data_IF_901185032228
#
_entry.id   IF_901185032228
#
_cell.length_a   1.000
_cell.length_b   1.000
_cell.length_c   1.000
_cell.angle_alpha   90.00
_cell.angle_beta   90.00
_cell.angle_gamma   90.00
#
_symmetry.space_group_name_H-M   'P 1'
#
loop_
_entity.id
_entity.type
_entity.pdbx_description
1 polymer ?
#
# COMPACT_ATOMS: atom_id res chain seq x y z
N UNK A 1 49.22 -10.42 23.45
CA UNK A 1 48.25 -10.28 21.99
C UNK A 1 46.83 -10.31 22.12
N UNK A 2 45.97 -9.39 22.65
CA UNK A 2 45.42 -8.75 23.83
C UNK A 2 43.99 -9.58 22.43
N UNK A 3 43.15 -10.36 22.33
CA UNK A 3 41.70 -10.12 21.25
C UNK A 3 41.08 -9.61 22.03
N UNK A 4 41.16 -7.95 20.88
CA UNK A 4 40.23 -7.17 21.34
C UNK A 4 38.34 -7.30 21.11
N UNK A 5 37.99 -8.33 21.68
CA UNK A 5 36.25 -8.53 21.51
C UNK A 5 35.98 -7.18 21.84
N UNK A 6 35.74 -6.13 21.39
CA UNK A 6 35.18 -4.76 21.65
C UNK A 6 34.08 -5.16 20.43
N UNK A 7 33.09 -5.78 21.16
CA UNK A 7 31.58 -5.73 20.01
C UNK A 7 31.31 -4.78 20.26
N UNK A 8 31.28 -3.28 19.48
CA UNK A 8 31.47 -2.06 20.40
C UNK A 8 30.08 -1.82 19.52
N UNK A 9 29.33 -1.40 20.52
CA UNK A 9 28.07 -1.22 20.36
C UNK A 9 27.05 -0.29 19.21
N UNK A 10 28.42 0.70 19.44
CA UNK A 10 28.41 1.64 17.91
C UNK A 10 27.69 0.75 16.67
N UNK A 11 29.27 0.22 16.28
CA UNK A 11 29.53 -0.57 15.04
C UNK A 11 28.18 -1.41 14.64
N UNK A 12 27.71 -2.09 16.04
CA UNK A 12 26.46 -2.69 15.86
C UNK A 12 25.04 -1.49 15.20
N UNK A 13 25.09 -0.87 16.00
CA UNK A 13 24.01 0.48 15.48
C UNK A 13 24.14 0.72 13.87
N UNK A 14 25.80 1.19 13.70
CA UNK A 14 25.69 1.71 12.01
C UNK A 14 25.32 0.33 11.01
N UNK A 15 25.66 -0.66 11.35
CA UNK A 15 25.11 -1.72 10.56
C UNK A 15 23.63 -1.88 10.83
N UNK A 16 23.44 -1.72 12.12
CA UNK A 16 21.47 -1.94 12.26
C UNK A 16 21.00 -0.60 10.78
N UNK A 17 21.62 0.36 11.07
CA UNK A 17 20.69 2.06 10.49
C UNK A 17 21.48 1.55 9.32
N UNK A 18 22.23 0.43 8.28
CA UNK A 18 22.72 0.43 6.67
C UNK A 18 21.74 -0.68 6.41
N UNK A 19 21.09 -1.85 7.06
CA UNK A 19 20.74 -2.58 6.59
C UNK A 19 19.23 -2.04 6.76
N UNK A 20 18.91 -1.33 7.52
CA UNK A 20 17.62 -0.36 7.50
C UNK A 20 17.20 0.42 6.72
N UNK A 21 18.12 1.20 6.39
CA UNK A 21 17.70 2.65 5.34
C UNK A 21 18.00 1.33 3.76
N UNK A 22 18.85 0.38 3.57
CA UNK A 22 18.93 -0.50 2.22
C UNK A 22 17.07 -0.77 2.37
N UNK A 23 17.17 -1.55 3.38
CA UNK A 23 15.76 -2.61 3.26
C UNK A 23 14.37 -1.55 3.16
N UNK A 24 14.72 -0.09 3.57
CA UNK A 24 13.57 1.33 3.20
C UNK A 24 13.78 1.57 1.68
N UNK A 25 14.75 1.61 1.10
CA UNK A 25 15.54 2.00 0.01
C UNK A 25 14.45 0.70 -1.30
N UNK A 26 14.42 -0.27 -1.03
CA UNK A 26 14.41 -1.62 -1.74
C UNK A 26 12.45 -1.29 -1.87
N UNK A 27 12.51 -1.80 -3.12
CA UNK A 27 10.54 -2.00 -3.86
C UNK A 27 9.82 -2.12 -3.20
N UNK A 28 10.97 -3.88 -3.00
CA UNK A 28 9.85 -5.18 -2.74
C UNK A 28 9.63 -5.44 -1.10
N UNK A 29 8.26 -5.52 -1.09
CA UNK A 29 7.32 -6.13 0.78
C UNK A 29 8.44 -6.69 1.13
N UNK A 30 9.28 -7.78 0.68
CA UNK A 30 9.38 -9.07 1.22
C UNK A 30 11.09 -9.29 0.79
N UNK A 31 11.43 -9.79 2.02
CA UNK A 31 13.02 -9.70 2.46
C UNK A 31 13.57 -11.15 2.69
N UNK A 32 14.37 -11.82 2.01
CA UNK A 32 14.92 -13.03 2.87
C UNK A 32 16.40 -13.31 3.24
N UNK A 33 16.47 -13.56 4.28
CA UNK A 33 17.65 -13.14 5.21
C UNK A 33 18.75 -13.65 4.30
N UNK A 34 19.06 -14.02 3.12
CA UNK A 34 19.81 -14.64 2.35
C UNK A 34 20.21 -13.43 1.36
N UNK A 35 19.21 -12.36 1.54
CA UNK A 35 19.67 -11.31 0.61
C UNK A 35 20.33 -10.53 1.51
N UNK A 36 20.25 -10.49 2.71
CA UNK A 36 20.80 -9.33 3.38
C UNK A 36 22.33 -10.15 3.42
N UNK A 37 22.54 -11.25 3.91
CA UNK A 37 24.25 -11.98 3.86
C UNK A 37 24.40 -11.75 2.63
N UNK A 38 23.16 -11.86 1.29
CA UNK A 38 24.67 -11.42 0.16
C UNK A 38 24.83 -9.91 -0.21
N UNK A 39 24.01 -8.73 0.59
CA UNK A 39 24.38 -7.73 0.45
C UNK A 39 25.36 -7.23 1.14
N UNK A 40 25.80 -7.84 2.31
CA UNK A 40 26.01 -7.56 3.57
C UNK A 40 27.38 -8.92 4.02
N UNK A 41 28.19 -8.99 2.88
CA UNK A 41 29.07 -10.39 3.60
C UNK A 41 30.13 -10.19 4.24
N UNK A 42 30.25 -8.69 4.70
CA UNK A 42 30.63 -8.32 6.08
C UNK A 42 30.30 -7.86 7.47
N UNK A 43 29.09 -8.50 7.25
CA UNK A 43 28.63 -8.89 8.27
C UNK A 43 28.55 -10.62 9.02
N UNK A 44 28.62 -10.41 10.33
CA UNK A 44 28.49 -12.09 10.70
C UNK A 44 26.79 -12.27 10.58
N UNK A 45 26.55 -13.69 10.45
CA UNK A 45 25.26 -14.57 10.53
C UNK A 45 24.39 -14.23 11.86
N UNK A 46 25.20 -14.12 13.18
CA UNK A 46 25.06 -13.75 14.44
C UNK A 46 24.30 -12.54 14.60
N UNK A 47 25.36 -11.62 13.92
CA UNK A 47 24.74 -10.01 13.97
C UNK A 47 23.76 -10.11 13.03
N UNK A 48 23.84 -10.46 11.70
CA UNK A 48 22.44 -10.28 10.98
C UNK A 48 21.09 -10.79 11.63
N UNK A 49 21.02 -11.79 12.60
CA UNK A 49 19.81 -12.55 13.28
C UNK A 49 19.01 -10.89 13.99
N UNK A 50 20.52 -11.06 14.98
CA UNK A 50 20.37 -9.69 15.70
C UNK A 50 19.65 -8.61 15.44
N UNK A 51 20.15 -7.72 14.11
CA UNK A 51 19.39 -6.83 13.62
C UNK A 51 18.06 -6.89 12.83
N UNK A 52 18.19 -8.37 12.68
CA UNK A 52 16.56 -8.50 12.28
C UNK A 52 15.57 -8.66 12.74
N UNK A 53 15.80 -9.28 14.05
CA UNK A 53 15.17 -9.34 15.53
C UNK A 53 15.01 -7.96 15.74
N UNK A 54 15.75 -6.89 15.81
CA UNK A 54 15.81 -5.59 16.31
C UNK A 54 14.67 -4.73 15.28
N UNK A 55 14.81 -5.39 14.01
CA UNK A 55 13.95 -4.35 13.16
C UNK A 55 12.47 -4.92 13.33
N UNK A 56 12.38 -6.04 13.65
CA UNK A 56 11.02 -6.79 14.02
C UNK A 56 10.30 -6.50 15.52
N UNK A 57 11.42 -6.02 16.20
CA UNK A 57 11.05 -5.36 17.62
C UNK A 57 10.33 -3.82 17.56
N UNK A 58 11.19 -3.30 16.81
CA UNK A 58 10.69 -1.65 15.93
C UNK A 58 9.49 -1.87 15.17
N UNK A 59 9.23 -3.10 14.63
CA UNK A 59 7.96 -2.93 13.38
C UNK A 59 7.91 -2.76 12.07
N UNK A 60 9.42 -2.23 12.20
CA UNK A 60 9.66 -2.12 10.17
C UNK A 60 9.44 -3.65 9.45
N UNK A 61 9.65 -4.59 9.84
CA UNK A 61 10.43 -5.84 9.72
C UNK A 61 8.93 -6.49 10.63
N UNK A 62 7.96 -8.06 9.60
CA UNK A 62 7.91 -8.77 10.30
C UNK A 62 7.97 -10.17 9.61
N UNK A 63 8.42 -11.18 10.89
CA UNK A 63 8.70 -12.12 10.67
C UNK A 63 7.81 -13.67 9.87
N UNK A 64 7.43 -13.39 8.16
CA UNK A 64 6.53 -14.23 7.66
C UNK A 64 6.73 -15.66 7.80
N UNK A 65 8.68 -16.06 7.66
CA UNK A 65 8.81 -17.72 7.46
C UNK A 65 9.85 -17.75 8.03
N UNK A 66 10.52 -18.57 7.82
CA UNK A 66 11.89 -19.46 8.57
C UNK A 66 12.70 -18.55 8.20
N UNK A 67 13.23 -17.68 7.28
CA UNK A 67 13.85 -17.00 7.15
C UNK A 67 13.83 -15.45 6.11
N UNK A 68 12.40 -15.75 5.79
CA UNK A 68 11.26 -14.62 5.05
C UNK A 68 10.82 -13.67 5.70
N UNK A 69 10.89 -12.39 5.95
CA UNK A 69 10.44 -10.84 6.50
C UNK A 69 9.44 -10.01 5.09
N UNK A 70 8.75 -9.81 6.10
CA UNK A 70 7.75 -8.79 5.00
C UNK A 70 8.49 -7.45 6.05
N UNK A 71 8.49 -6.68 5.19
CA UNK A 71 8.50 -5.43 5.24
C UNK A 71 7.77 -4.84 5.47
N UNK A 72 7.10 -3.80 6.79
CA UNK A 72 5.96 -3.16 7.60
C UNK A 72 6.52 -1.86 7.52
N UNK A 73 6.96 -1.56 6.08
CA UNK A 73 6.50 0.41 5.83
C UNK A 73 5.04 0.35 6.16
N UNK A 74 5.02 1.08 7.14
CA UNK A 74 3.89 1.75 7.24
C UNK A 74 3.68 2.22 6.16
N UNK A 75 2.56 2.06 5.42
CA UNK A 75 2.23 2.54 4.30
C UNK A 75 1.91 3.83 5.18
N UNK A 76 2.57 5.04 4.82
CA UNK A 76 2.52 6.69 5.30
C UNK A 76 1.52 6.94 4.02
N UNK A 77 0.20 6.77 4.16
CA UNK A 77 -0.47 6.99 3.06
C UNK A 77 -0.39 8.51 2.86
N UNK A 78 0.21 8.13 1.91
CA UNK A 78 0.63 9.96 0.92
C UNK A 78 0.40 11.12 1.71
N UNK A 79 1.32 11.21 3.41
CA UNK A 79 1.16 12.67 3.19
C UNK A 79 1.83 13.76 2.77
N UNK A 80 1.43 14.61 2.60
CA UNK A 80 1.95 15.65 1.85
C UNK A 80 2.17 15.77 0.04
N UNK A 81 0.78 15.37 -0.38
CA UNK A 81 0.62 16.83 -1.63
C UNK A 81 -0.58 17.66 -1.71
N UNK A 82 -0.42 19.19 -0.92
CA UNK A 82 -0.60 20.57 -1.27
C UNK A 82 -2.37 19.89 -1.00
N UNK A 83 -2.60 20.29 0.21
CA UNK A 83 -4.73 21.02 -0.01
C UNK A 83 -3.81 22.49 1.05
N UNK A 84 -3.65 23.22 0.99
CA UNK A 84 -3.27 24.45 1.53
C UNK A 84 -5.03 25.00 2.37
N UNK A 85 -5.19 25.02 3.52
CA UNK A 85 -6.46 26.27 4.02
C UNK A 85 -7.68 24.66 3.81
N UNK A 86 -8.26 24.56 4.60
CA UNK A 86 -8.56 25.61 5.82
C UNK A 86 -8.58 25.20 7.13
N UNK A 87 -8.77 25.93 8.52
CA UNK A 87 -8.69 25.58 9.44
C UNK A 87 -9.82 25.08 10.14
N UNK A 88 -10.25 23.74 11.09
CA UNK A 88 -11.07 23.70 11.87
C UNK A 88 -10.65 22.11 12.46
N UNK A 89 -10.01 21.99 13.80
CA UNK A 89 -10.04 21.67 15.08
C UNK A 89 -10.62 20.05 14.82
N UNK A 90 -9.72 19.22 16.05
CA UNK A 90 -10.17 17.84 16.23
C UNK A 90 -10.20 16.64 15.84
N UNK A 91 -9.06 15.88 16.28
CA UNK A 91 -8.93 14.53 17.28
C UNK A 91 -8.78 13.16 16.39
N UNK A 92 -7.98 12.60 17.05
CA UNK A 92 -6.79 11.47 17.00
C UNK A 92 -7.89 10.32 17.37
N UNK A 93 -7.56 9.20 17.28
CA UNK A 93 -8.36 8.19 17.17
C UNK A 93 -8.73 7.20 16.52
N UNK A 94 -9.50 5.71 16.23
CA UNK A 94 -8.16 4.56 16.56
C UNK A 94 -9.10 3.42 15.94
N UNK A 95 -8.10 2.35 15.59
CA UNK A 95 -8.43 1.43 15.08
C UNK A 95 -9.68 0.78 15.14
N UNK A 96 -10.94 -0.28 14.29
CA UNK A 96 -11.85 -1.06 14.78
C UNK A 96 -13.33 -0.48 13.62
N UNK A 97 -13.80 -1.03 12.69
CA UNK A 97 -14.65 -1.64 11.72
C UNK A 97 -14.74 -0.19 10.87
N UNK A 98 -13.47 0.01 9.96
CA UNK A 98 -13.33 0.83 9.05
C UNK A 98 -14.64 0.54 7.95
N UNK A 99 -15.70 0.81 7.68
CA UNK A 99 -16.61 1.87 6.96
C UNK A 99 -15.31 2.35 5.85
N UNK A 100 -15.36 1.84 4.48
CA UNK A 100 -14.60 2.42 3.60
C UNK A 100 -14.90 3.66 3.20
N UNK A 101 -14.30 4.70 3.52
CA UNK A 101 -14.34 5.82 3.28
C UNK A 101 -15.03 6.20 1.97
N UNK A 102 -16.08 7.09 1.81
CA UNK A 102 -16.99 7.31 0.62
C UNK A 102 -15.58 7.32 -1.05
N UNK A 103 -14.58 7.83 -0.64
CA UNK A 103 -14.03 8.78 -1.30
C UNK A 103 -12.79 7.33 -2.05
N UNK A 104 -12.58 6.72 -0.82
CA UNK A 104 -11.72 5.30 -0.91
C UNK A 104 -12.26 4.35 -2.01
N UNK A 105 -14.02 3.95 -1.72
CA UNK A 105 -15.08 3.33 -2.03
C UNK A 105 -14.72 3.43 -3.61
N UNK A 106 -14.83 4.77 -3.75
CA UNK A 106 -15.22 5.26 -5.20
C UNK A 106 -13.53 5.02 -5.57
N UNK A 107 -12.35 4.55 -5.30
CA UNK A 107 -11.15 4.82 -5.87
C UNK A 107 -11.44 2.99 -6.19
N UNK A 108 -11.49 2.15 -5.59
CA UNK A 108 -11.68 0.82 -5.47
C UNK A 108 -12.28 0.30 -6.72
N UNK A 109 -13.80 1.17 -6.57
CA UNK A 109 -14.33 1.01 -8.07
C UNK A 109 -13.87 1.87 -9.15
N UNK A 110 -13.18 2.62 -9.06
CA UNK A 110 -12.34 2.83 -10.07
C UNK A 110 -10.72 1.81 -10.95
N UNK A 111 -10.48 1.72 -9.95
CA UNK A 111 -9.38 0.71 -10.21
C UNK A 111 -10.24 -0.67 -10.81
N UNK A 112 -11.53 -1.02 -10.06
CA UNK A 112 -11.76 -2.36 -10.51
C UNK A 112 -12.39 -2.38 -12.19
N UNK A 113 -12.81 -1.03 -12.43
CA UNK A 113 -13.13 -0.63 -14.26
C UNK A 113 -11.68 -0.51 -14.71
N UNK A 114 -10.57 -0.31 -14.45
CA UNK A 114 -9.70 0.82 -15.15
C UNK A 114 -8.65 -0.72 -15.64
N UNK A 115 -8.22 -1.31 -14.43
CA UNK A 115 -7.21 -1.95 -14.57
C UNK A 115 -7.28 -3.54 -15.56
N UNK A 116 -8.75 -4.04 -15.86
CA UNK A 116 -8.94 -4.77 -16.80
C UNK A 116 -8.78 -4.35 -18.17
N UNK A 117 -8.56 -3.06 -18.17
CA UNK A 117 -8.65 -1.98 -19.85
C UNK A 117 -7.47 -2.28 -20.25
N UNK A 118 -7.10 -1.80 -21.48
CA UNK A 118 -5.89 -1.83 -22.23
C UNK A 118 -5.58 -0.70 -22.26
N UNK A 119 -6.05 0.44 -22.75
CA UNK A 119 -6.56 1.98 -22.32
C UNK A 119 -7.87 2.42 -21.69
N UNK A 120 -7.56 3.72 -20.73
CA UNK A 120 -8.50 4.74 -19.82
C UNK A 120 -8.34 6.06 -20.14
N UNK A 121 -9.39 6.62 -20.08
CA UNK A 121 -10.14 7.74 -20.50
C UNK A 121 -10.74 7.79 -19.69
N UNK A 122 -10.30 9.62 -19.58
CA UNK A 122 -11.70 10.48 -18.18
C UNK A 122 -13.64 9.66 -18.24
N UNK A 123 -13.48 9.80 -20.17
CA UNK A 123 -15.23 9.82 -20.42
C UNK A 123 -15.20 8.39 -19.73
N UNK A 124 -14.64 7.66 -20.32
CA UNK A 124 -14.97 6.08 -19.78
C UNK A 124 -14.89 5.73 -19.02
N UNK A 125 -14.01 6.03 -17.75
CA UNK A 125 -14.46 6.13 -16.39
C UNK A 125 -15.28 6.48 -15.62
N UNK A 126 -15.73 7.64 -16.15
CA UNK A 126 -16.57 8.12 -15.46
C UNK A 126 -17.91 7.45 -15.81
N UNK A 127 -18.13 7.35 -16.84
CA UNK A 127 -19.08 6.26 -17.08
C UNK A 127 -19.40 5.04 -16.48
N UNK A 128 -18.51 4.32 -16.23
CA UNK A 128 -18.49 2.98 -15.48
C UNK A 128 -18.49 3.22 -14.13
N UNK A 129 -18.17 4.36 -13.62
CA UNK A 129 -18.45 4.97 -12.10
C UNK A 129 -19.91 5.39 -12.17
N UNK A 130 -20.84 5.35 -12.70
CA UNK A 130 -22.49 5.39 -12.89
C UNK A 130 -22.60 7.32 -12.70
N UNK A 131 -21.98 7.82 -13.52
CA UNK A 131 -21.67 9.41 -13.08
C UNK A 131 -21.31 9.86 -11.88
N UNK A 132 -21.34 8.93 -10.38
CA UNK A 132 -21.08 9.38 -8.85
C UNK A 132 -19.87 10.17 -8.89
N UNK A 133 -18.58 10.25 -10.12
CA UNK A 133 -17.84 10.68 -9.60
C UNK A 133 -17.58 12.26 -10.81
N UNK A 134 -17.45 13.40 -10.54
CA UNK A 134 -17.17 14.76 -11.34
C UNK A 134 -16.13 14.14 -12.03
N UNK A 135 -16.00 15.07 -13.64
CA UNK A 135 -14.70 14.72 -14.10
C UNK A 135 -13.35 14.77 -13.97
N UNK A 136 -13.66 16.29 -12.75
CA UNK A 136 -12.18 16.41 -11.87
C UNK A 136 -11.72 15.81 -11.18
N UNK A 137 -12.42 14.90 -10.21
CA UNK A 137 -12.55 14.03 -9.53
C UNK A 137 -11.66 12.61 -10.55
N UNK A 138 -12.23 11.50 -11.14
CA UNK A 138 -12.17 11.10 -12.27
C UNK A 138 -11.09 11.68 -12.49
N UNK A 139 -10.00 12.39 -13.20
CA UNK A 139 -8.59 12.91 -13.54
C UNK A 139 -7.86 12.40 -11.88
N UNK A 140 -8.01 13.05 -10.99
CA UNK A 140 -7.59 12.53 -9.84
C UNK A 140 -7.63 11.67 -9.41
N UNK A 141 -8.27 10.58 -9.59
CA UNK A 141 -8.66 9.55 -9.44
C UNK A 141 -7.29 8.62 -10.60
N UNK A 142 -7.15 8.88 -12.01
CA UNK A 142 -6.23 8.90 -12.66
C UNK A 142 -5.18 8.67 -12.74
N UNK A 143 -5.04 10.18 -12.00
CA UNK A 143 -3.55 10.64 -12.13
C UNK A 143 -3.01 9.76 -10.53
N UNK A 144 -3.53 9.81 -9.45
CA UNK A 144 -3.69 8.80 -8.34
C UNK A 144 -2.97 7.19 -9.38
N UNK A 145 -3.75 6.40 -9.89
CA UNK A 145 -3.57 5.39 -10.67
C UNK A 145 -2.03 5.03 -11.55
N UNK A 146 -1.67 6.71 -11.86
CA UNK A 146 0.10 6.58 -12.63
C UNK A 146 0.70 6.85 -11.62
N UNK A 147 0.71 7.43 -10.23
CA UNK A 147 1.58 7.27 -8.99
C UNK A 147 2.06 6.19 -8.46
N UNK A 148 0.60 5.92 -8.46
CA UNK A 148 0.76 3.97 -8.42
C UNK A 148 1.50 2.81 -9.39
N UNK A 149 1.82 3.39 -10.30
CA UNK A 149 2.46 2.75 -11.35
C UNK A 149 1.66 1.95 -12.03
N UNK A 150 0.18 1.57 -11.79
CA UNK A 150 -0.82 1.08 -12.43
C UNK A 150 -1.23 1.58 -14.34
N UNK A 151 -1.30 3.30 -14.35
CA UNK A 151 -1.11 3.62 -15.71
C UNK A 151 0.07 3.98 -15.96
N UNK A 152 0.43 4.35 -17.28
CA UNK A 152 1.01 4.96 -17.99
C UNK A 152 1.08 6.74 -17.57
N UNK A 153 1.88 7.45 -17.42
CA UNK A 153 1.92 8.91 -17.75
C UNK A 153 1.53 9.03 -19.33
N UNK A 154 2.09 8.46 -20.06
CA UNK A 154 1.55 8.12 -21.74
C UNK A 154 0.67 8.84 -21.91
N UNK A 155 0.12 10.00 -22.38
CA UNK A 155 -1.12 10.24 -22.81
C UNK A 155 -1.45 10.41 -24.68
N UNK A 156 -1.89 9.17 -24.86
CA UNK A 156 -2.81 8.86 -26.80
C UNK A 156 -3.83 9.70 -26.49
N UNK A 157 -4.12 11.03 -26.96
CA UNK A 157 -4.81 11.49 -27.78
C UNK A 157 -6.04 10.85 -27.97
N UNK A 158 -5.96 9.98 -28.91
CA UNK A 158 -7.24 9.05 -29.72
C UNK A 158 -7.42 7.87 -28.28
N UNK A 159 -6.44 7.11 -27.77
CA UNK A 159 -6.57 6.28 -27.02
C UNK A 159 -7.06 6.17 -25.54
N UNK A 160 -6.12 7.18 -25.21
CA UNK A 160 -6.43 7.52 -23.30
C UNK A 160 -5.23 7.17 -22.91
N UNK A 161 -4.97 6.91 -21.61
CA UNK A 161 -3.60 6.49 -20.75
C UNK A 161 -3.33 4.33 -20.87
N UNK A 162 -2.80 4.62 -21.32
CA UNK A 162 -2.17 3.21 -21.29
C UNK A 162 -2.23 2.26 -19.52
N UNK A 163 -3.09 1.16 -19.49
CA UNK A 163 -2.86 0.06 -18.07
C UNK A 163 -1.88 -0.84 -18.29
N UNK A 164 -1.05 -0.34 -17.14
CA UNK A 164 0.44 -1.50 -17.26
C UNK A 164 -0.18 -2.97 -16.77
N UNK A 165 -0.18 -4.24 -17.38
CA UNK A 165 -0.30 -4.99 -17.19
C UNK A 165 0.57 -5.92 -16.62
N UNK A 166 0.63 -5.90 -15.30
CA UNK A 166 1.67 -6.54 -14.01
C UNK A 166 1.52 -7.55 -13.34
N UNK A 167 2.29 -8.22 -12.73
CA UNK A 167 1.87 -8.86 -11.55
C UNK A 167 1.41 -8.20 -10.19
N UNK A 168 1.87 -7.07 -10.42
CA UNK A 168 1.28 -5.99 -9.39
C UNK A 168 0.14 -5.31 -9.57
N UNK A 169 -0.47 -5.01 -10.55
CA UNK A 169 -1.88 -4.40 -11.13
C UNK A 169 -2.73 -5.69 -10.82
N UNK A 170 -1.91 -7.37 -11.53
CA UNK A 170 -3.18 -8.19 -11.46
C UNK A 170 -3.51 -7.89 -10.05
N UNK A 171 -2.44 -8.73 -8.92
CA UNK A 171 -2.60 -8.56 -7.44
C UNK A 171 -3.89 -7.87 -6.61
N UNK A 172 -3.41 -6.23 -7.54
CA UNK A 172 -4.33 -5.04 -6.80
C UNK A 172 -5.32 -5.39 -7.48
N UNK A 173 -5.91 -5.80 -8.77
CA UNK A 173 -7.37 -5.88 -9.39
C UNK A 173 -7.87 -6.95 -8.31
N UNK A 174 -7.23 -8.20 -8.02
CA UNK A 174 -7.53 -9.06 -7.05
C UNK A 174 -8.08 -8.82 -5.88
N UNK A 175 -6.75 -8.03 -4.73
CA UNK A 175 -7.54 -7.37 -4.02
C UNK A 175 -8.89 -6.67 -3.71
N UNK A 176 -8.68 -5.62 -4.91
CA UNK A 176 -10.19 -4.87 -4.67
C UNK A 176 -11.38 -5.58 -5.17
N UNK A 177 -11.42 -6.75 -6.06
CA UNK A 177 -12.38 -7.39 -6.53
C UNK A 177 -12.75 -8.28 -4.91
N UNK A 178 -11.90 -8.88 -4.06
CA UNK A 178 -12.36 -8.92 -2.90
C UNK A 178 -12.95 -8.19 -1.89
N UNK A 179 -12.41 -7.41 -2.00
CA UNK A 179 -13.47 -5.80 -1.06
C UNK A 179 -14.54 -6.16 -1.50
N UNK A 180 -14.82 -5.29 -2.84
CA UNK A 180 -16.20 -5.38 -3.32
C UNK A 180 -16.76 -6.33 -3.11
N UNK A 181 -16.40 -7.71 -3.13
CA UNK A 181 -17.34 -8.86 -3.05
C UNK A 181 -17.57 -8.60 -1.21
N UNK A 182 -16.60 -8.40 -0.28
CA UNK A 182 -17.38 -8.38 0.61
C UNK A 182 -18.32 -7.22 1.22
N UNK A 183 -18.12 -6.30 0.37
CA UNK A 183 -19.36 -4.78 0.38
C UNK A 183 -20.81 -5.35 0.39
N UNK A 184 -20.90 -5.94 -0.94
CA UNK A 184 -21.97 -6.24 -1.81
C UNK A 184 -22.82 -7.10 -0.96
N UNK A 185 -21.93 -8.12 -0.14
CA UNK A 185 -23.04 -8.84 1.31
C UNK A 185 -23.26 -7.66 2.40
N UNK A 186 -22.34 -6.93 2.41
CA UNK A 186 -22.96 -5.52 3.66
C UNK A 186 -24.08 -4.96 2.99
N UNK A 187 -24.09 -4.46 1.69
CA UNK A 187 -25.65 -3.88 1.50
C UNK A 187 -26.41 -5.09 1.72
N UNK A 188 -26.62 -5.52 1.73
CA UNK A 188 -27.70 -6.61 2.00
C UNK A 188 -28.02 -6.58 3.08
N UNK A 189 -27.06 -7.08 4.22
CA UNK A 189 -27.26 -7.03 5.60
C UNK A 189 -28.04 -5.48 6.19
N UNK A 190 -27.27 -4.76 5.53
CA UNK A 190 -28.17 -3.25 6.37
C UNK A 190 -29.31 -2.86 5.44
N UNK A 191 -29.90 -3.35 4.02
CA UNK A 191 -30.87 -3.33 3.84
C UNK A 191 -31.86 -4.59 4.23
N UNK A 192 -31.23 -5.21 4.78
CA UNK A 192 -32.47 -6.29 5.56
C UNK A 192 -32.89 -5.86 6.68
N UNK A 193 -32.15 -5.17 7.75
CA UNK A 193 -32.13 -4.37 8.87
C UNK A 193 -33.64 -3.46 9.38
N UNK A 194 -33.05 -2.37 8.20
CA UNK A 194 -34.02 -1.33 7.64
C UNK A 194 -35.03 -1.89 7.42
N UNK A 195 -35.52 -2.73 6.23
CA UNK A 195 -36.85 -3.47 6.05
C UNK A 195 -37.23 -3.94 6.91
N UNK A 196 -36.90 -4.82 8.02
CA UNK A 196 -37.65 -5.95 9.30
C UNK A 196 -37.72 -4.87 10.51
N UNK A 197 -37.30 -3.34 10.11
CA UNK A 197 -37.31 -2.36 11.77
C UNK A 197 -38.61 -1.95 11.62
N UNK A 198 -39.69 -2.33 10.59
CA UNK A 198 -40.91 -1.14 10.49
C UNK A 198 -41.97 -2.00 10.79
N UNK A 199 -41.82 -2.92 11.46
CA UNK A 199 -43.03 -3.78 11.81
C UNK A 199 -43.28 -4.33 13.41
N UNK A 200 -42.96 -3.01 14.27
CA UNK A 200 -43.80 -3.36 15.68
C UNK A 200 -44.89 -1.99 15.98
#
# INVERSE_FOLDING_TARGET
MFQDNTQDPVESQQQLERVKDWINSRHLDTLELTDVLANFPDISIALTEEIMDQLEKEGVLSKTGKETYTINREKTPWSEFNFVKDEADGKTASKDEKSIAPEEYMYMKALYHSLPMQYVTITKLHNMLDGEANQTKVRKLIDRMIQEGYVEDSSNRRLGKRVIHSVVTENKLNEVRKVLATNDDMVIFQTVEQILGRAF
#
